data_IF_731535153447
#
_entry.id   IF_731535153447
#
_cell.length_a   1.000
_cell.length_b   1.000
_cell.length_c   1.000
_cell.angle_alpha   90.00
_cell.angle_beta   90.00
_cell.angle_gamma   90.00
#
_symmetry.space_group_name_H-M   'P 1'
#
loop_
_entity.id
_entity.type
_entity.pdbx_description
1 polymer ?
#
# COMPACT_ATOMS: atom_id res chain seq x y z
N UNK A 1 -31.48 -8.13 -4.87
CA UNK A 1 -30.92 -8.28 -5.75
C UNK A 1 -29.51 -7.14 -5.04
N UNK A 2 -28.28 -7.56 -5.35
CA UNK A 2 -26.78 -6.42 -5.03
C UNK A 2 -26.89 -5.57 -5.85
N UNK A 3 -26.82 -4.21 -4.89
CA UNK A 3 -26.24 -3.24 -5.96
C UNK A 3 -25.16 -2.78 -6.06
N UNK A 4 -25.42 -2.13 -7.59
CA UNK A 4 -24.17 -2.56 -8.19
C UNK A 4 -23.03 -1.42 -7.37
N UNK A 5 -23.75 -0.10 -6.86
CA UNK A 5 -22.76 0.62 -5.63
C UNK A 5 -22.57 0.02 -4.97
N UNK A 6 -23.57 -0.83 -3.91
CA UNK A 6 -23.04 -1.74 -3.00
C UNK A 6 -21.64 -3.08 -3.28
N UNK A 7 -21.63 -3.59 -4.07
CA UNK A 7 -20.37 -3.92 -4.87
C UNK A 7 -19.25 -3.22 -4.48
N UNK A 8 -19.18 -1.92 -5.13
CA UNK A 8 -18.00 -0.76 -4.81
C UNK A 8 -17.96 -0.66 -3.55
N UNK A 9 -18.94 -0.39 -2.90
CA UNK A 9 -18.90 0.14 -1.43
C UNK A 9 -17.79 -1.08 -0.58
N UNK A 10 -17.90 -2.34 -1.37
CA UNK A 10 -17.43 -3.74 0.02
C UNK A 10 -16.02 -3.74 -0.75
N UNK A 11 -15.78 -3.91 -2.31
CA UNK A 11 -14.82 -3.46 -2.77
C UNK A 11 -13.63 -2.11 -2.11
N UNK A 12 -14.11 -1.15 -1.69
CA UNK A 12 -13.57 -0.35 -0.82
C UNK A 12 -13.32 -0.39 0.64
N UNK A 13 -14.37 -1.30 0.87
CA UNK A 13 -14.10 -1.99 2.37
C UNK A 13 -13.32 -2.89 2.58
N UNK A 14 -12.85 -3.53 1.57
CA UNK A 14 -11.93 -5.14 1.56
C UNK A 14 -10.28 -4.59 1.78
N UNK A 15 -10.70 -3.58 0.31
CA UNK A 15 -9.17 -3.04 0.22
C UNK A 15 -8.85 -2.20 1.81
N UNK A 16 -9.59 -1.26 2.10
CA UNK A 16 -9.18 -0.50 3.28
C UNK A 16 -9.01 -1.72 4.36
N UNK A 17 -9.97 -2.57 4.72
CA UNK A 17 -9.70 -3.31 5.93
C UNK A 17 -8.01 -3.92 5.48
N UNK A 18 -8.05 -4.77 4.69
CA UNK A 18 -6.57 -4.85 4.14
C UNK A 18 -5.25 -4.36 4.65
N UNK A 19 -5.66 -2.88 4.10
CA UNK A 19 -4.23 -2.42 4.28
C UNK A 19 -4.05 -1.48 5.59
N UNK A 20 -5.48 -1.26 6.51
CA UNK A 20 -5.11 -0.67 7.68
C UNK A 20 -4.73 -1.99 8.17
N UNK A 21 -5.18 -3.28 8.50
CA UNK A 21 -4.83 -4.46 8.99
C UNK A 21 -2.94 -4.62 8.85
N UNK A 22 -2.53 -4.41 7.54
CA UNK A 22 -1.48 -4.42 7.35
C UNK A 22 -0.48 -3.62 8.25
N UNK A 23 -1.14 -2.13 7.91
CA UNK A 23 -0.41 -1.43 8.59
C UNK A 23 -0.20 -1.26 10.27
N UNK A 24 -0.90 -1.86 10.88
CA UNK A 24 -1.06 -2.27 12.34
C UNK A 24 -0.54 -3.36 12.61
N UNK A 25 -0.34 -4.49 12.21
CA UNK A 25 0.67 -5.72 11.80
C UNK A 25 1.98 -5.16 11.86
N UNK A 26 2.31 -4.26 11.19
CA UNK A 26 3.47 -3.47 10.97
C UNK A 26 4.00 -2.88 11.93
N UNK A 27 3.23 -2.08 12.70
CA UNK A 27 3.21 -0.60 13.83
C UNK A 27 3.39 -1.81 14.99
N UNK A 28 2.77 -2.65 15.73
CA UNK A 28 2.91 -3.61 16.13
C UNK A 28 4.22 -4.75 16.43
N UNK A 29 4.80 -5.14 15.50
CA UNK A 29 6.31 -5.66 15.71
C UNK A 29 6.92 -4.38 15.64
N UNK A 30 7.08 -2.77 15.48
CA UNK A 30 7.75 -2.28 15.74
C UNK A 30 7.51 -1.28 17.31
N UNK A 31 6.88 -2.33 18.18
CA UNK A 31 6.43 -1.91 19.55
C UNK A 31 5.54 -1.10 19.88
N UNK A 32 5.15 0.00 18.45
CA UNK A 32 4.41 1.33 18.56
C UNK A 32 2.89 1.32 18.51
N UNK A 33 2.54 -0.15 19.04
CA UNK A 33 1.23 -0.83 19.11
C UNK A 33 0.13 0.32 19.88
N UNK A 34 0.35 1.21 21.15
CA UNK A 34 0.17 1.71 22.33
C UNK A 34 -0.36 2.94 21.60
N UNK A 35 0.49 3.72 19.94
CA UNK A 35 0.13 5.08 19.47
C UNK A 35 -1.09 4.56 18.64
N UNK A 36 -1.62 2.74 18.24
CA UNK A 36 -3.06 3.08 17.51
C UNK A 36 -4.16 3.26 18.09
N UNK A 37 -5.21 3.43 17.22
CA UNK A 37 -6.50 3.92 17.62
C UNK A 37 -6.79 2.70 18.82
N UNK A 38 -8.01 2.83 19.23
CA UNK A 38 -8.24 1.83 20.52
C UNK A 38 -9.07 0.73 19.65
N UNK A 39 -9.44 0.65 18.42
CA UNK A 39 -10.53 -0.55 17.81
C UNK A 39 -9.24 -1.48 17.63
N UNK A 40 -7.58 -0.29 16.61
CA UNK A 40 -6.97 -1.43 16.45
C UNK A 40 -6.12 -2.22 17.19
N UNK A 41 -6.03 -1.90 18.49
CA UNK A 41 -5.41 -2.58 19.49
C UNK A 41 -6.51 -3.58 20.22
N UNK A 42 -7.96 -3.36 19.87
CA UNK A 42 -8.57 -4.52 20.38
C UNK A 42 -8.66 -5.47 19.30
N UNK A 43 -8.58 -5.29 17.70
CA UNK A 43 -8.65 -6.45 16.97
C UNK A 43 -7.14 -6.94 16.61
N UNK A 44 -6.03 -6.08 17.11
CA UNK A 44 -4.62 -7.02 17.36
C UNK A 44 -4.65 -7.94 18.58
N UNK A 45 -5.16 -7.53 19.49
CA UNK A 45 -5.49 -8.44 20.91
C UNK A 45 -6.41 -9.43 20.65
N UNK A 46 -7.34 -9.40 19.91
CA UNK A 46 -8.23 -10.38 19.01
C UNK A 46 -7.70 -11.41 18.41
N UNK A 47 -6.60 -11.02 17.18
CA UNK A 47 -5.56 -11.58 16.25
C UNK A 47 -4.57 -12.29 16.92
N UNK A 48 -3.80 -11.89 18.17
CA UNK A 48 -3.38 -12.56 18.71
C UNK A 48 -3.70 -13.80 19.25
N UNK A 49 -4.90 -13.56 20.22
CA UNK A 49 -5.95 -14.75 20.73
C UNK A 49 -6.22 -16.07 19.43
N UNK A 50 -6.71 -15.50 18.39
CA UNK A 50 -6.75 -16.19 17.44
C UNK A 50 -5.91 -17.10 16.67
N UNK A 51 -4.24 -16.37 17.11
CA UNK A 51 -3.20 -17.39 16.34
C UNK A 51 -2.89 -18.41 17.36
N UNK A 52 -3.52 -18.02 18.83
CA UNK A 52 -3.18 -19.41 19.99
C UNK A 52 -4.24 -20.35 19.14
N UNK A 53 -4.93 -20.39 18.49
CA UNK A 53 -6.00 -21.56 17.66
C UNK A 53 -6.03 -22.04 16.60
N UNK A 54 -5.58 -21.13 15.75
CA UNK A 54 -5.77 -21.68 14.33
C UNK A 54 -4.03 -21.31 13.90
N UNK A 55 -3.57 -21.48 12.37
CA UNK A 55 -2.87 -20.34 11.56
C UNK A 55 -3.20 -19.29 11.38
N UNK A 56 -1.74 -18.62 11.37
CA UNK A 56 -1.84 -16.60 11.64
C UNK A 56 -2.19 -16.98 9.87
N UNK A 57 -2.10 -17.82 8.99
CA UNK A 57 -2.84 -17.40 7.66
C UNK A 57 -4.76 -16.76 7.74
N UNK A 58 -4.97 -18.28 8.34
CA UNK A 58 -6.44 -18.02 8.50
C UNK A 58 -6.63 -17.34 9.97
N UNK A 59 -6.35 -17.07 11.00
CA UNK A 59 -6.12 -16.06 11.53
C UNK A 59 -6.18 -14.68 10.79
N UNK A 60 -5.41 -14.14 10.25
CA UNK A 60 -5.22 -12.71 8.95
C UNK A 60 -6.45 -12.82 8.35
N UNK A 61 -6.74 -13.86 7.15
CA UNK A 61 -8.30 -13.54 6.46
C UNK A 61 -9.35 -13.52 7.23
N UNK A 62 -9.76 -13.89 8.45
CA UNK A 62 -10.83 -14.18 9.53
C UNK A 62 -10.76 -12.50 10.59
N UNK A 63 -9.86 -11.94 10.83
CA UNK A 63 -9.80 -10.77 11.22
C UNK A 63 -9.64 -9.77 10.16
N UNK A 64 -9.29 -9.66 8.95
CA UNK A 64 -9.71 -9.02 7.51
C UNK A 64 -11.31 -8.45 7.22
N UNK A 65 -11.53 -10.37 7.34
CA UNK A 65 -13.35 -10.21 7.02
C UNK A 65 -14.05 -9.38 8.63
N UNK A 66 -13.55 -9.46 10.00
CA UNK A 66 -14.31 -8.85 11.06
C UNK A 66 -14.30 -7.11 10.77
N UNK A 67 -12.98 -6.67 10.34
CA UNK A 67 -12.80 -5.45 9.44
C UNK A 67 -13.76 -5.00 8.83
N UNK A 68 -13.57 -5.99 8.23
CA UNK A 68 -14.26 -5.53 6.31
C UNK A 68 -16.04 -5.08 6.56
N UNK A 69 -16.78 -6.40 7.59
CA UNK A 69 -17.80 -5.94 7.77
C UNK A 69 -18.17 -4.54 8.63
N UNK A 70 -17.25 -4.34 9.71
CA UNK A 70 -17.37 -2.96 10.18
C UNK A 70 -17.65 -1.97 9.28
N UNK A 71 -16.51 -1.73 8.30
CA UNK A 71 -16.40 -0.91 7.34
C UNK A 71 -17.02 -0.64 6.14
N UNK A 72 -17.84 -1.62 5.71
CA UNK A 72 -18.83 -1.88 5.02
C UNK A 72 -20.19 -1.49 5.60
N UNK A 73 -20.64 -1.78 6.82
CA UNK A 73 -21.66 -0.63 7.46
C UNK A 73 -21.67 0.48 7.31
N UNK A 74 -20.08 0.96 8.15
CA UNK A 74 -19.97 2.23 8.00
C UNK A 74 -19.81 2.98 7.31
N UNK A 75 -19.70 2.25 5.76
CA UNK A 75 -19.60 3.27 4.43
C UNK A 75 -20.67 3.08 3.43
N UNK A 76 -21.91 2.96 3.93
CA UNK A 76 -23.25 2.68 3.93
C UNK A 76 -23.90 1.34 3.19
N UNK A 77 -23.40 0.05 3.35
CA UNK A 77 -23.41 -0.75 2.47
C UNK A 77 -24.98 -1.64 3.54
N UNK A 78 -25.34 -1.97 2.79
CA UNK A 78 -27.16 -2.52 3.87
C UNK A 78 -27.35 -4.00 3.13
N UNK A 79 -26.93 -4.68 4.41
CA UNK A 79 -27.02 -5.71 5.05
C UNK A 79 -25.97 -6.83 5.16
N UNK A 80 -26.38 -7.92 4.98
CA UNK A 80 -24.73 -9.04 4.59
C UNK A 80 -23.98 -8.36 3.70
N UNK A 81 -22.81 -8.06 4.01
CA UNK A 81 -21.76 -7.88 2.73
C UNK A 81 -21.91 -8.79 2.16
N UNK A 82 -21.47 -8.73 0.46
CA UNK A 82 -20.84 -10.00 -0.24
C UNK A 82 -19.24 -10.47 0.27
N UNK A 83 -19.85 -12.02 -0.27
CA UNK A 83 -17.93 -12.45 0.57
C UNK A 83 -16.78 -12.05 -0.08
N UNK A 84 -15.94 -11.22 0.76
CA UNK A 84 -14.80 -10.55 0.00
C UNK A 84 -14.09 -11.24 -1.03
N UNK A 85 -13.92 -12.52 -0.71
CA UNK A 85 -13.11 -13.59 -1.64
C UNK A 85 -13.84 -13.34 -3.10
N UNK A 86 -15.34 -13.35 -2.86
CA UNK A 86 -15.76 -13.19 -4.75
C UNK A 86 -15.57 -11.78 -5.05
N UNK A 87 -15.17 -9.94 -4.18
CA UNK A 87 -15.62 -9.11 -4.22
C UNK A 87 -13.69 -9.11 -5.04
N UNK A 88 -12.68 -9.42 -4.02
CA UNK A 88 -11.69 -9.56 -4.88
C UNK A 88 -11.40 -10.09 -6.45
N UNK A 89 -11.78 -11.36 -6.37
CA UNK A 89 -12.13 -12.12 -7.82
C UNK A 89 -12.78 -11.87 -9.18
N UNK A 90 -13.27 -10.98 -9.27
CA UNK A 90 -14.04 -9.89 -9.37
C UNK A 90 -12.94 -9.13 -10.34
N UNK A 91 -11.81 -8.28 -9.64
CA UNK A 91 -11.01 -7.77 -10.09
C UNK A 91 -9.93 -8.67 -10.98
N UNK A 92 -9.69 -9.82 -10.77
CA UNK A 92 -9.19 -10.22 -11.54
C UNK A 92 -10.03 -10.68 -12.62
N UNK A 93 -11.28 -10.50 -12.80
CA UNK A 93 -12.23 -10.84 -14.12
C UNK A 93 -12.24 -9.49 -14.76
N UNK A 94 -12.63 -8.61 -14.04
CA UNK A 94 -12.85 -6.95 -14.73
C UNK A 94 -11.84 -6.02 -15.31
N UNK A 95 -10.54 -6.63 -14.33
CA UNK A 95 -8.80 -6.00 -15.23
C UNK A 95 -8.64 -7.04 -16.63
N UNK A 96 -9.46 -8.39 -17.20
CA UNK A 96 -9.62 -8.81 -18.04
C UNK A 96 -10.64 -8.56 -19.04
N UNK A 97 -11.91 -8.19 -18.57
CA UNK A 97 -12.73 -7.65 -19.49
C UNK A 97 -12.47 -5.76 -20.04
N UNK A 98 -11.87 -4.62 -19.41
CA UNK A 98 -11.08 -3.64 -19.73
C UNK A 98 -10.68 -3.86 -21.44
N UNK A 99 -10.61 -4.70 -21.88
CA UNK A 99 -9.95 -4.99 -23.17
C UNK A 99 -10.74 -5.35 -24.41
N UNK A 100 -11.86 -5.66 -24.24
CA UNK A 100 -13.31 -6.07 -24.93
C UNK A 100 -14.51 -5.24 -25.09
N UNK A 101 -13.83 -3.98 -25.45
CA UNK A 101 -15.58 -3.03 -25.84
C UNK A 101 -14.98 -1.89 -26.35
N UNK A 102 -14.30 -1.94 -27.54
CA UNK A 102 -14.52 -1.16 -28.79
C UNK A 102 -14.73 -2.01 -30.17
N UNK A 103 -15.43 -1.88 -30.43
CA UNK A 103 -15.79 -2.47 -31.64
C UNK A 103 -15.45 -1.52 -33.25
N UNK A 104 -14.38 -2.01 -34.19
CA UNK A 104 -13.98 -1.14 -35.05
C UNK A 104 -15.40 -1.07 -36.27
N UNK A 105 -15.23 0.52 -36.64
CA UNK A 105 -15.69 0.38 -38.12
C UNK A 105 -14.45 0.44 -39.29
N UNK A 106 -14.25 -0.44 -39.77
CA UNK A 106 -13.67 0.23 -41.44
C UNK A 106 -12.11 0.32 -41.20
N UNK A 107 -11.62 -0.68 -41.74
CA UNK A 107 -10.03 -0.04 -42.38
C UNK A 107 -9.10 -0.58 -41.77
N UNK A 108 -8.52 -1.70 -41.98
CA UNK A 108 -6.74 -2.10 -42.03
C UNK A 108 -6.29 -1.34 -42.63
N UNK A 109 -4.55 -1.25 -42.59
CA UNK A 109 -3.90 -2.52 -41.55
C UNK A 109 -3.22 -2.23 -40.07
N UNK A 110 -3.13 -3.33 -39.55
CA UNK A 110 -2.63 -3.98 -38.60
C UNK A 110 -0.99 -3.36 -38.11
N UNK A 111 -1.16 -2.74 -36.55
CA UNK A 111 0.29 -2.80 -35.99
C UNK A 111 -0.51 -2.72 -34.98
N UNK A 112 0.07 -3.83 -33.77
CA UNK A 112 -0.47 -4.23 -32.60
C UNK A 112 0.07 -2.94 -31.78
N UNK A 113 -0.85 -1.45 -31.24
CA UNK A 113 -0.40 -0.40 -30.37
C UNK A 113 0.21 -1.34 -29.28
N UNK A 114 1.46 -0.92 -28.83
CA UNK A 114 2.56 -1.39 -27.72
C UNK A 114 2.37 -0.29 -26.38
N UNK A 115 0.92 -0.81 -26.15
CA UNK A 115 0.64 0.34 -24.97
C UNK A 115 1.47 0.54 -23.86
N UNK A 116 2.39 -0.72 -23.72
CA UNK A 116 3.26 -0.97 -22.81
C UNK A 116 4.84 -0.45 -22.93
N UNK A 117 4.87 0.28 -24.46
CA UNK A 117 6.25 1.37 -24.87
C UNK A 117 5.68 2.52 -24.17
N UNK A 118 4.85 2.96 -25.13
CA UNK A 118 3.75 4.09 -24.83
C UNK A 118 3.99 4.28 -23.21
N UNK A 119 3.49 4.21 -22.47
CA UNK A 119 3.56 3.86 -20.50
C UNK A 119 4.87 3.92 -20.14
N UNK A 120 6.13 3.61 -20.89
CA UNK A 120 7.04 3.27 -20.63
C UNK A 120 7.97 4.41 -20.77
N UNK A 121 7.70 4.66 -22.10
CA UNK A 121 8.25 6.06 -22.83
C UNK A 121 7.83 7.30 -21.82
N UNK A 122 6.71 7.07 -22.15
CA UNK A 122 5.92 8.61 -20.85
C UNK A 122 6.36 8.22 -19.27
N UNK A 123 6.70 7.39 -18.83
CA UNK A 123 7.60 7.26 -17.26
C UNK A 123 9.05 7.74 -17.37
N UNK A 124 9.38 7.67 -18.70
CA UNK A 124 10.76 8.27 -18.97
C UNK A 124 11.05 9.29 -19.06
N UNK A 125 9.97 10.04 -20.15
CA UNK A 125 10.17 11.51 -20.69
C UNK A 125 10.07 11.98 -18.96
N UNK A 126 8.79 11.68 -18.47
CA UNK A 126 8.72 12.51 -16.72
C UNK A 126 9.53 12.64 -16.05
N UNK A 127 10.54 11.25 -15.60
CA UNK A 127 11.68 10.94 -15.17
C UNK A 127 12.99 11.93 -16.12
N UNK A 128 12.68 12.12 -17.16
CA UNK A 128 13.66 12.68 -17.85
C UNK A 128 13.51 14.20 -17.29
N UNK A 129 12.09 14.93 -17.42
CA UNK A 129 11.94 15.91 -17.37
C UNK A 129 12.25 16.34 -15.67
N UNK A 130 12.03 15.42 -14.30
CA UNK A 130 12.32 15.40 -13.34
C UNK A 130 13.73 15.46 -13.17
N UNK A 131 14.42 14.87 -13.98
CA UNK A 131 15.92 14.88 -13.63
C UNK A 131 16.77 15.69 -14.74
N UNK A 132 16.07 16.47 -15.53
CA UNK A 132 16.25 18.09 -15.99
C UNK A 132 15.84 19.18 -15.12
N UNK A 133 14.83 19.12 -14.98
CA UNK A 133 14.23 19.96 -13.57
C UNK A 133 15.59 19.82 -12.44
N UNK A 134 15.79 18.54 -11.53
CA UNK A 134 16.54 18.72 -10.69
C UNK A 134 18.17 18.82 -11.14
N UNK A 135 18.77 18.13 -12.70
CA UNK A 135 19.84 18.96 -12.79
C UNK A 135 20.29 21.05 -13.17
N UNK A 136 19.12 21.30 -13.28
CA UNK A 136 18.60 22.55 -13.46
C UNK A 136 19.00 23.84 -11.90
N UNK A 137 18.29 22.56 -10.87
CA UNK A 137 18.10 22.88 -9.03
C UNK A 137 19.45 22.62 -8.45
N UNK A 138 20.29 21.60 -9.42
CA UNK A 138 21.96 21.30 -8.89
C UNK A 138 22.56 22.08 -9.28
N UNK A 139 22.23 22.84 -9.76
CA UNK A 139 23.61 24.04 -10.52
C UNK A 139 23.62 25.22 -9.07
N UNK A 140 22.61 25.36 -8.49
CA UNK A 140 22.91 26.03 -7.06
C UNK A 140 23.23 25.34 -5.33
N UNK A 141 23.21 24.73 -5.73
CA UNK A 141 23.31 23.42 -4.34
C UNK A 141 24.82 23.34 -4.05
N UNK A 142 25.30 23.85 -3.52
CA UNK A 142 26.85 23.46 -2.34
C UNK A 142 26.82 22.31 -2.31
N UNK A 143 28.28 21.83 -2.04
CA UNK A 143 28.42 20.23 -2.37
C UNK A 143 27.69 19.23 -0.83
N UNK A 144 27.38 18.05 -0.98
CA UNK A 144 27.52 17.27 -0.80
C UNK A 144 28.40 16.48 0.35
N UNK A 145 28.86 16.88 1.54
CA UNK A 145 28.42 15.62 2.19
C UNK A 145 27.94 15.54 3.66
N UNK A 146 26.49 15.93 4.36
CA UNK A 146 27.00 15.82 5.73
C UNK A 146 27.54 14.69 6.55
N UNK A 147 26.96 13.18 5.74
CA UNK A 147 27.58 12.14 6.26
C UNK A 147 29.15 12.09 6.78
N UNK A 148 30.12 12.55 6.19
CA UNK A 148 31.37 12.69 6.55
C UNK A 148 31.77 13.50 7.51
N UNK A 149 31.21 14.25 7.85
CA UNK A 149 31.12 15.34 9.00
C UNK A 149 30.44 14.55 10.43
N UNK A 150 29.37 14.06 10.36
CA UNK A 150 29.06 13.03 11.07
C UNK A 150 30.04 12.22 11.61
N UNK A 151 30.49 11.25 10.59
CA UNK A 151 31.54 10.23 11.14
C UNK A 151 32.56 10.86 11.68
N UNK A 152 32.91 11.80 11.06
CA UNK A 152 34.42 12.52 12.17
C UNK A 152 34.16 13.10 13.31
N UNK A 153 32.60 13.50 13.30
CA UNK A 153 32.34 14.14 14.80
C UNK A 153 32.31 12.58 16.05
N UNK A 154 31.88 11.37 15.26
CA UNK A 154 31.33 10.53 15.90
C UNK A 154 33.26 9.33 16.91
N UNK A 155 33.90 9.96 15.66
CA UNK A 155 35.30 9.37 16.15
C UNK A 155 36.00 10.39 17.23
N UNK A 156 35.57 11.50 17.10
CA UNK A 156 36.18 12.56 17.89
C UNK A 156 36.13 12.41 19.58
N UNK A 157 34.15 12.11 19.54
CA UNK A 157 33.59 11.90 20.69
C UNK A 157 34.00 10.86 21.47
N UNK A 158 34.14 9.63 20.52
CA UNK A 158 34.67 8.11 21.13
C UNK A 158 36.01 8.26 21.71
N UNK A 159 36.99 8.64 21.18
CA UNK A 159 38.19 9.13 21.62
C UNK A 159 38.27 9.97 22.41
N UNK A 160 37.55 10.84 22.50
CA UNK A 160 37.63 11.96 24.04
C UNK A 160 36.82 11.21 24.80
N UNK A 161 35.94 10.52 24.97
CA UNK A 161 35.46 9.77 26.28
C UNK A 161 36.57 8.69 26.54
N UNK A 162 36.59 8.00 25.87
CA UNK A 162 37.76 7.11 26.20
C UNK A 162 39.21 7.86 26.71
N UNK A 163 39.46 9.00 26.62
CA UNK A 163 40.47 9.55 27.08
C UNK A 163 40.44 10.74 28.29
N UNK A 164 39.03 10.68 28.68
CA UNK A 164 38.45 11.88 29.78
C UNK A 164 37.61 10.83 30.61
N UNK A 165 37.72 8.75 30.62
CA UNK A 165 37.04 7.93 31.57
C UNK A 165 37.98 6.75 31.58
N UNK A 166 39.23 7.32 31.47
CA UNK A 166 40.82 6.73 31.49
C UNK A 166 41.33 7.62 32.60
#
# INVERSE_FOLDING_TARGET
MIKASDLLIARRADTKARADFSTWRMMAKLKVASSLPSEAQEVLAEFDRLCLRMDEARATEATIEAIYRRYYAEMGGAGTPPDSAKVTSTRSAAAVAGTASRTPADGAPTAPADNVISLREQKQKQNQQRAMSAAQAGRDAKPRLPVALIFIGLIIVTVGLHYLLK
#
